data_IF_299270671286
#
_entry.id   IF_299270671286
#
_cell.length_a   1.000
_cell.length_b   1.000
_cell.length_c   1.000
_cell.angle_alpha   90.00
_cell.angle_beta   90.00
_cell.angle_gamma   90.00
#
_symmetry.space_group_name_H-M   'P 1'
#
loop_
_entity.id
_entity.type
_entity.pdbx_description
1 polymer ?
#
# COMPACT_ATOMS: atom_id res chain seq x y z
N UNK A 1 -9.65 -11.93 16.42
CA UNK A 1 -9.80 -10.63 16.76
C UNK A 1 -11.63 -9.63 16.70
N UNK A 2 -11.35 -8.32 16.87
CA UNK A 2 -12.90 -7.80 16.44
C UNK A 2 -12.75 -7.04 15.32
N UNK A 3 -14.03 -7.06 14.67
CA UNK A 3 -14.20 -6.18 13.83
C UNK A 3 -15.25 -5.22 13.13
N UNK A 4 -15.57 -3.68 12.90
CA UNK A 4 -16.46 -2.99 12.71
C UNK A 4 -16.80 -2.53 11.21
N UNK A 5 -17.91 -1.91 10.72
CA UNK A 5 -17.97 -1.36 9.25
C UNK A 5 -17.82 0.25 9.97
N UNK A 6 -17.28 0.80 9.28
CA UNK A 6 -17.19 2.08 8.80
C UNK A 6 -18.20 2.77 9.41
N UNK A 7 -19.14 3.47 9.86
CA UNK A 7 -20.73 4.29 9.32
C UNK A 7 -20.61 5.21 8.30
N UNK A 8 -21.33 6.08 7.81
CA UNK A 8 -21.61 7.10 6.63
C UNK A 8 -21.01 8.35 7.31
N UNK A 9 -21.67 8.51 9.01
CA UNK A 9 -21.12 9.63 9.22
C UNK A 9 -19.14 10.10 9.57
N UNK A 10 -18.82 8.65 10.08
CA UNK A 10 -17.36 8.21 10.15
C UNK A 10 -16.77 8.73 8.95
N UNK A 11 -17.20 7.71 7.69
CA UNK A 11 -16.68 8.20 6.10
C UNK A 11 -16.53 9.76 6.18
N UNK A 12 -17.83 10.48 6.06
CA UNK A 12 -17.65 11.66 5.91
C UNK A 12 -16.43 12.74 6.95
N UNK A 13 -16.34 12.71 8.18
CA UNK A 13 -15.04 13.10 9.07
C UNK A 13 -13.99 12.52 8.33
N UNK A 14 -13.84 11.56 7.70
CA UNK A 14 -12.37 10.56 7.73
C UNK A 14 -12.30 11.22 6.62
N UNK A 15 -13.16 11.87 5.37
CA UNK A 15 -12.80 12.34 4.41
C UNK A 15 -12.44 13.79 4.36
N UNK A 16 -12.40 14.59 5.52
CA UNK A 16 -12.27 16.14 5.93
C UNK A 16 -10.81 15.69 6.51
N UNK A 17 -10.57 15.02 7.40
CA UNK A 17 -9.29 14.54 8.03
C UNK A 17 -8.28 14.68 6.83
N UNK A 18 -6.63 15.01 7.49
CA UNK A 18 -5.66 14.88 7.00
C UNK A 18 -5.03 13.35 7.38
N UNK A 19 -4.17 12.71 6.63
CA UNK A 19 -3.80 11.39 6.51
C UNK A 19 -3.27 11.04 8.36
N UNK A 20 -2.81 11.83 9.02
CA UNK A 20 -2.51 11.95 10.35
C UNK A 20 -3.65 11.85 11.35
N UNK A 21 -4.83 12.32 10.98
CA UNK A 21 -5.65 12.20 11.76
C UNK A 21 -6.51 11.18 11.11
N UNK A 22 -6.51 10.70 10.30
CA UNK A 22 -7.32 9.34 9.51
C UNK A 22 -6.16 7.81 10.69
N UNK A 23 -4.99 8.31 10.28
CA UNK A 23 -4.51 6.85 11.21
C UNK A 23 -4.64 7.12 12.45
N UNK A 24 -5.04 8.16 13.05
CA UNK A 24 -5.10 8.61 14.44
C UNK A 24 -6.70 7.34 14.41
N UNK A 25 -7.57 8.16 14.09
CA UNK A 25 -8.71 7.39 13.90
C UNK A 25 -8.87 6.48 14.13
N UNK A 26 -7.90 5.44 12.75
CA UNK A 26 -7.85 3.86 13.14
C UNK A 26 -7.54 3.30 13.78
N UNK A 27 -6.08 3.82 14.16
CA UNK A 27 -5.22 3.41 15.87
C UNK A 27 -6.58 3.37 17.04
N UNK A 28 -7.03 4.34 16.90
CA UNK A 28 -8.07 4.32 18.23
C UNK A 28 -9.32 3.42 18.58
N UNK A 29 -9.81 3.62 16.79
CA UNK A 29 -10.65 1.95 16.65
C UNK A 29 -10.21 1.19 17.10
N UNK A 30 -9.19 0.49 16.31
CA UNK A 30 -8.72 -0.68 16.75
C UNK A 30 -8.47 -1.05 17.59
N UNK A 31 -7.48 -0.29 18.34
CA UNK A 31 -7.46 -0.43 20.13
C UNK A 31 -8.60 -0.36 20.64
N UNK A 32 -9.77 0.11 20.61
CA UNK A 32 -11.44 0.01 21.11
C UNK A 32 -11.37 -1.00 21.13
N UNK A 33 -11.42 -1.96 19.81
CA UNK A 33 -11.98 -3.51 19.44
C UNK A 33 -11.43 -4.33 20.31
N UNK A 34 -9.66 -4.03 20.33
CA UNK A 34 -9.19 -4.84 20.79
C UNK A 34 -7.92 -5.01 22.12
N UNK A 35 -8.95 -5.08 22.88
CA UNK A 35 -8.71 -4.47 24.47
C UNK A 35 -7.92 -5.26 25.05
N UNK A 36 -7.18 -6.28 24.24
CA UNK A 36 -6.10 -7.20 25.02
C UNK A 36 -4.80 -6.93 24.28
N UNK A 37 -4.74 -6.34 23.19
CA UNK A 37 -3.64 -6.07 22.91
C UNK A 37 -3.33 -4.11 22.68
N UNK A 38 -2.30 -3.76 22.40
CA UNK A 38 -1.82 -2.78 22.85
C UNK A 38 -1.53 -2.25 21.88
N UNK A 39 -2.09 -0.96 21.31
CA UNK A 39 -2.22 0.37 19.94
C UNK A 39 -1.69 1.21 20.30
N UNK A 40 -1.26 1.25 21.21
CA UNK A 40 -0.35 2.44 21.34
C UNK A 40 0.62 2.80 20.61
N UNK A 41 0.90 3.87 20.40
CA UNK A 41 1.77 4.25 19.36
C UNK A 41 3.49 3.62 19.47
N UNK A 42 3.78 3.32 20.82
CA UNK A 42 4.91 3.30 21.29
C UNK A 42 4.98 1.76 20.76
N UNK A 43 3.57 1.07 21.19
CA UNK A 43 3.28 -0.58 20.88
C UNK A 43 3.45 -0.63 18.99
N UNK A 44 3.26 -0.14 18.62
CA UNK A 44 2.72 -0.57 16.87
C UNK A 44 3.79 0.01 16.24
N UNK A 45 4.81 1.19 16.70
CA UNK A 45 6.59 1.70 16.37
C UNK A 45 7.02 0.55 16.31
N UNK A 46 6.91 -0.36 17.44
CA UNK A 46 8.14 -1.21 17.93
C UNK A 46 7.87 -2.85 16.52
N UNK A 47 7.01 -3.15 16.73
CA UNK A 47 6.44 -4.28 15.71
C UNK A 47 6.81 -3.49 14.44
N UNK A 48 6.69 -2.33 13.83
CA UNK A 48 6.51 -1.91 12.78
C UNK A 48 8.40 -1.71 12.39
N UNK A 49 9.23 -1.59 13.40
CA UNK A 49 10.56 -1.51 13.36
C UNK A 49 11.02 0.21 13.10
N UNK A 50 10.14 0.94 13.78
CA UNK A 50 10.30 2.35 13.14
C UNK A 50 9.87 3.13 14.81
N UNK A 51 10.38 4.16 14.46
CA UNK A 51 10.44 5.12 16.07
C UNK A 51 8.87 5.65 16.27
N UNK A 52 8.36 5.46 17.79
CA UNK A 52 7.50 6.06 18.07
C UNK A 52 7.16 7.30 18.07
N UNK A 53 7.86 8.39 17.41
CA UNK A 53 8.40 9.66 17.01
C UNK A 53 7.57 10.02 15.80
N UNK A 54 8.01 8.91 15.11
CA UNK A 54 7.51 9.02 13.62
C UNK A 54 6.09 8.93 13.80
N UNK A 55 5.50 8.19 14.15
CA UNK A 55 4.00 7.77 14.07
C UNK A 55 3.08 9.02 14.99
N UNK A 56 4.10 9.46 16.38
CA UNK A 56 3.26 10.59 16.45
C UNK A 56 3.54 12.07 15.70
N UNK A 57 4.58 11.99 14.86
CA UNK A 57 4.61 13.44 14.57
C UNK A 57 3.47 13.24 12.48
N UNK A 58 3.09 11.95 12.66
CA UNK A 58 2.65 11.76 11.69
C UNK A 58 1.08 12.29 11.59
N UNK A 59 0.49 11.74 13.25
CA UNK A 59 -0.61 11.96 13.77
C UNK A 59 -0.96 13.54 13.86
N UNK A 60 -0.28 13.96 14.66
CA UNK A 60 0.09 15.65 14.59
C UNK A 60 -0.18 16.43 13.50
N UNK A 61 0.40 15.75 12.38
CA UNK A 61 0.07 16.42 11.02
C UNK A 61 1.84 17.13 11.00
N UNK A 62 3.07 16.96 11.75
CA UNK A 62 4.33 17.55 11.54
C UNK A 62 4.72 16.82 10.53
N UNK A 63 4.52 15.54 10.22
CA UNK A 63 5.11 15.26 8.82
C UNK A 63 4.31 14.73 8.11
N UNK A 64 3.61 15.50 6.70
CA UNK A 64 3.34 15.58 6.06
C UNK A 64 3.09 14.26 5.17
N UNK A 65 4.71 13.92 4.70
CA UNK A 65 4.62 13.23 3.67
C UNK A 65 5.40 11.91 4.34
N UNK A 66 4.44 10.87 4.80
CA UNK A 66 5.61 9.68 5.12
C UNK A 66 6.27 8.65 3.93
N UNK A 67 6.69 8.25 4.69
CA UNK A 67 6.95 7.17 3.40
C UNK A 67 6.30 6.06 3.65
N UNK A 68 5.90 5.83 2.54
CA UNK A 68 5.01 4.35 1.52
C UNK A 68 4.95 3.28 2.49
N UNK A 69 6.10 2.47 3.00
CA UNK A 69 6.20 1.55 3.58
C UNK A 69 6.02 1.77 5.50
N UNK A 70 5.79 2.55 5.93
CA UNK A 70 5.59 3.27 7.02
C UNK A 70 3.85 2.93 6.85
N UNK A 71 2.93 3.99 5.68
CA UNK A 71 2.00 3.91 5.52
C UNK A 71 1.33 2.86 5.74
N UNK A 72 2.16 1.20 4.48
CA UNK A 72 1.77 0.16 4.20
C UNK A 72 2.05 -0.53 5.34
N UNK A 73 2.80 -0.50 6.56
CA UNK A 73 2.90 -1.05 7.69
C UNK A 73 1.58 -0.98 8.97
N UNK A 74 1.37 0.74 8.80
CA UNK A 74 0.51 1.07 9.56
C UNK A 74 -1.48 0.66 8.96
N UNK A 75 -1.44 0.14 7.65
CA UNK A 75 -2.58 -0.51 7.43
C UNK A 75 -2.75 -1.85 7.56
N UNK A 76 -1.38 -2.62 7.48
CA UNK A 76 -1.76 -3.80 8.08
C UNK A 76 -1.63 -4.27 9.77
N UNK A 77 -1.30 -3.16 10.34
CA UNK A 77 -1.14 -3.41 11.37
C UNK A 77 -2.83 -3.10 11.94
N UNK A 78 -3.07 -2.18 11.60
CA UNK A 78 -4.27 -1.61 12.19
C UNK A 78 -5.54 -2.33 11.51
N UNK A 79 -5.35 -3.16 10.36
CA UNK A 79 -5.98 -4.46 9.48
C UNK A 79 -7.29 -3.39 8.74
N UNK A 80 -6.38 -1.81 8.44
CA UNK A 80 -7.64 -0.74 7.38
C UNK A 80 -7.25 -1.25 5.74
N UNK A 81 -7.98 -1.19 4.90
CA UNK A 81 -7.38 -0.79 3.64
C UNK A 81 -6.38 0.03 3.07
N UNK A 82 -5.42 0.39 2.61
CA UNK A 82 -4.64 0.75 2.39
C UNK A 82 -4.97 2.19 1.69
N UNK A 83 -6.35 1.90 0.71
CA UNK A 83 -6.48 3.17 0.24
C UNK A 83 -7.35 4.33 0.58
N UNK A 84 -7.69 3.70 2.15
CA UNK A 84 -8.54 4.39 3.24
C UNK A 84 -7.55 5.44 3.88
N UNK A 85 -6.32 5.66 3.57
CA UNK A 85 -5.47 6.34 4.25
C UNK A 85 -4.98 7.57 3.03
N UNK A 86 -6.05 7.34 1.71
CA UNK A 86 -5.22 8.27 0.59
C UNK A 86 -6.33 9.08 0.65
N UNK A 87 -6.09 10.09 0.03
CA UNK A 87 -7.33 11.20 -0.53
C UNK A 87 -8.46 10.70 -1.70
N UNK A 88 -8.02 9.93 -2.61
CA UNK A 88 -8.82 9.42 -3.75
C UNK A 88 -10.00 8.72 -2.95
N UNK A 89 -9.46 8.07 -2.26
CA UNK A 89 -10.36 6.78 -1.69
C UNK A 89 -12.04 7.61 -1.79
N UNK A 90 -11.60 8.94 -1.04
CA UNK A 90 -13.10 9.75 -0.44
C UNK A 90 -13.73 10.68 -1.77
N UNK A 91 -12.57 10.67 -2.71
CA UNK A 91 -13.52 11.18 -4.09
C UNK A 91 -14.33 10.21 -4.70
N UNK A 92 -15.65 10.75 -4.64
CA UNK A 92 -16.61 9.97 -5.17
C UNK A 92 -17.78 9.31 -4.26
N UNK A 93 -18.57 8.18 -5.25
CA UNK A 93 -19.27 7.72 -4.12
C UNK A 93 -18.86 7.05 -2.66
N UNK A 94 -19.71 7.17 -2.13
CA UNK A 94 -19.45 6.30 -0.89
C UNK A 94 -18.83 4.85 -0.56
N UNK A 95 -17.84 4.69 -0.32
CA UNK A 95 -17.22 3.03 -0.10
C UNK A 95 -16.95 2.91 1.42
N UNK A 96 -17.59 2.02 1.87
CA UNK A 96 -18.16 1.57 3.22
C UNK A 96 -16.61 0.49 3.56
N UNK A 97 -16.23 0.85 4.39
CA UNK A 97 -14.67 -0.32 4.52
C UNK A 97 -14.98 -0.98 6.33
N UNK A 98 -14.30 -1.35 6.40
CA UNK A 98 -14.20 -2.72 8.21
C UNK A 98 -12.81 -2.02 8.73
N UNK A 99 -12.82 -2.00 9.91
CA UNK A 99 -11.88 -1.80 10.53
C UNK A 99 -11.77 -3.09 11.82
N UNK A 100 -9.99 -3.09 12.01
CA UNK A 100 -9.93 -4.73 12.66
C UNK A 100 -9.82 -5.95 11.80
N UNK A 101 -9.10 -7.14 12.59
CA UNK A 101 -9.20 -7.95 11.66
C UNK A 101 -9.75 -8.22 10.55
N UNK A 102 -9.61 -8.31 9.18
CA UNK A 102 -9.53 -8.81 8.20
C UNK A 102 -9.46 -10.60 8.55
N UNK A 103 -10.69 -11.78 8.33
CA UNK A 103 -10.26 -13.19 8.31
C UNK A 103 -8.67 -13.36 8.17
N UNK A 104 -8.29 -14.12 8.86
CA UNK A 104 -6.76 -15.08 8.71
C UNK A 104 -6.63 -15.92 6.86
N UNK A 105 -7.79 -15.86 6.46
CA UNK A 105 -8.37 -15.95 5.18
C UNK A 105 -8.21 -15.51 4.33
N UNK A 106 -7.32 -13.84 4.55
CA UNK A 106 -6.49 -13.70 3.84
C UNK A 106 -5.12 -14.13 3.83
N UNK A 107 -5.39 -15.59 2.86
CA UNK A 107 -4.07 -15.91 2.72
C UNK A 107 -3.65 -14.75 2.25
N UNK A 108 -2.23 -14.58 1.93
CA UNK A 108 -1.54 -13.84 0.79
C UNK A 108 -1.82 -15.32 0.23
N UNK A 109 -2.74 -15.08 -0.97
CA UNK A 109 -3.26 -16.43 -1.77
C UNK A 109 -1.88 -16.45 -2.63
N UNK A 110 -1.00 -16.78 -2.82
CA UNK A 110 -0.56 -17.84 -3.58
C UNK A 110 -1.22 -17.58 -4.99
N UNK A 111 -0.82 -16.99 -5.77
CA UNK A 111 -1.83 -16.02 -6.45
C UNK A 111 -2.74 -16.85 -7.29
N UNK A 112 -3.66 -18.36 -6.55
CA UNK A 112 -4.72 -18.98 -7.14
C UNK A 112 -5.98 -18.20 -7.38
N UNK A 113 -5.84 -17.32 -8.55
CA UNK A 113 -7.15 -16.62 -9.46
C UNK A 113 -8.48 -17.01 -8.76
N UNK A 114 -8.67 -16.50 -7.48
CA UNK A 114 -10.15 -16.68 -7.10
C UNK A 114 -11.02 -15.78 -7.82
N UNK A 115 -11.85 -16.20 -8.82
CA UNK A 115 -12.43 -15.79 -8.97
C UNK A 115 -12.52 -13.67 -9.21
N UNK A 116 -11.85 -13.35 -9.87
CA UNK A 116 -11.99 -11.98 -10.68
C UNK A 116 -13.67 -12.94 -11.22
N UNK A 117 -14.46 -11.41 -10.72
CA UNK A 117 -15.54 -11.43 -11.25
C UNK A 117 -15.19 -11.19 -12.81
N UNK A 118 -15.92 -12.45 -13.46
CA UNK A 118 -15.96 -12.02 -15.00
C UNK A 118 -15.84 -10.92 -15.75
N UNK A 119 -16.78 -10.07 -15.36
CA UNK A 119 -17.08 -8.66 -15.25
C UNK A 119 -15.82 -7.24 -14.83
N UNK A 120 -15.10 -7.89 -13.99
CA UNK A 120 -13.66 -6.87 -13.58
C UNK A 120 -12.88 -7.27 -14.77
N UNK A 121 -12.41 -8.39 -15.54
CA UNK A 121 -11.18 -8.61 -15.77
C UNK A 121 -10.86 -7.91 -16.98
N UNK A 122 -11.72 -7.15 -17.81
CA UNK A 122 -11.75 -6.56 -19.06
C UNK A 122 -11.41 -5.49 -19.05
N UNK A 123 -10.70 -4.70 -18.39
CA UNK A 123 -10.36 -3.12 -18.54
C UNK A 123 -9.62 -2.66 -17.17
N UNK A 124 -8.69 -1.94 -17.59
CA UNK A 124 -8.35 -1.42 -15.82
C UNK A 124 -7.31 0.12 -16.56
N UNK A 125 -7.04 0.99 -16.19
CA UNK A 125 -6.19 2.62 -16.14
C UNK A 125 -4.88 2.30 -15.21
N UNK A 126 -3.86 2.39 -16.50
CA UNK A 126 -2.51 1.97 -15.92
C UNK A 126 -1.75 4.04 -15.38
N UNK A 127 -1.24 3.62 -14.01
CA UNK A 127 -1.09 4.90 -13.53
C UNK A 127 0.66 4.85 -13.26
N UNK A 128 1.70 5.61 -13.43
CA UNK A 128 2.84 5.79 -13.19
C UNK A 128 3.61 7.14 -12.75
N UNK A 129 4.18 6.57 -11.29
CA UNK A 129 4.84 7.89 -11.55
C UNK A 129 6.31 7.49 -11.12
N UNK A 130 7.13 8.32 -12.17
CA UNK A 130 9.01 8.03 -11.88
C UNK A 130 9.63 9.14 -11.64
N UNK A 131 10.66 8.68 -10.54
CA UNK A 131 11.35 9.97 -10.01
C UNK A 131 12.84 9.13 -9.84
N UNK A 132 13.84 10.19 -9.84
CA UNK A 132 15.28 10.12 -9.43
C UNK A 132 15.23 10.42 -7.71
N UNK A 133 16.11 9.49 -7.09
CA UNK A 133 16.13 9.28 -5.69
C UNK A 133 17.20 9.92 -5.40
N UNK A 134 18.19 11.00 -4.90
CA UNK A 134 19.20 11.28 -4.44
C UNK A 134 19.62 10.86 -3.29
N UNK A 135 20.81 10.81 -3.18
CA UNK A 135 21.80 10.67 -1.89
C UNK A 135 21.15 11.51 -0.52
N UNK A 136 20.57 12.86 -0.97
CA UNK A 136 20.37 13.61 0.24
C UNK A 136 18.77 13.76 0.57
N UNK A 137 18.03 12.51 -0.01
CA UNK A 137 16.86 12.43 0.25
C UNK A 137 16.02 12.84 -0.40
N UNK A 138 16.39 13.77 -1.50
CA UNK A 138 15.60 14.30 -2.29
C UNK A 138 14.77 13.34 -3.55
N UNK A 139 14.31 13.75 -3.95
CA UNK A 139 12.97 13.65 -5.00
C UNK A 139 13.40 14.21 -5.93
N UNK A 140 13.40 13.82 -7.48
CA UNK A 140 12.77 14.80 -9.25
C UNK A 140 11.83 13.70 -9.29
N UNK A 141 10.41 14.69 -9.57
CA UNK A 141 9.78 13.68 -10.50
C UNK A 141 9.95 13.85 -11.52
N UNK A 142 10.46 12.67 -12.58
CA UNK A 142 11.02 12.88 -13.78
C UNK A 142 9.67 12.12 -15.05
N UNK A 143 8.55 11.55 -14.67
CA UNK A 143 7.20 11.11 -14.82
C UNK A 143 5.96 10.80 -13.92
N UNK A 144 4.91 11.15 -14.46
CA UNK A 144 3.89 10.93 -14.14
C UNK A 144 2.66 10.88 -14.97
N UNK A 145 2.29 9.74 -15.64
CA UNK A 145 1.23 9.59 -16.46
C UNK A 145 -0.18 8.29 -15.88
N UNK A 146 -1.03 8.73 -16.13
CA UNK A 146 -2.36 7.66 -16.17
C UNK A 146 -2.58 7.86 -17.40
N UNK A 147 -3.01 6.34 -18.36
CA UNK A 147 -3.60 6.18 -19.45
C UNK A 147 -5.16 6.98 -19.69
N UNK A 148 -5.66 7.66 -20.40
CA UNK A 148 -7.18 7.37 -20.40
C UNK A 148 -7.80 6.48 -20.96
N UNK A 149 -7.33 5.36 -21.74
CA UNK A 149 -7.91 4.34 -22.28
C UNK A 149 -7.31 2.69 -21.17
N UNK A 150 -8.35 2.47 -21.34
CA UNK A 150 -8.14 0.90 -20.78
C UNK A 150 -6.71 0.18 -21.62
N UNK A 151 -6.01 -0.69 -20.54
CA UNK A 151 -5.00 -0.96 -21.02
C UNK A 151 -5.74 -2.65 -20.62
N UNK A 152 -5.25 -3.39 -21.35
CA UNK A 152 -5.02 -5.35 -21.25
C UNK A 152 -3.97 -6.26 -20.07
N UNK A 153 -4.35 -6.45 -19.31
CA UNK A 153 -3.81 -7.13 -18.50
C UNK A 153 -2.64 -8.14 -18.83
N UNK A 154 -2.72 -8.71 -19.86
CA UNK A 154 -1.49 -9.59 -19.89
C UNK A 154 -0.19 -8.38 -20.74
N UNK A 155 -1.38 -7.62 -21.84
CA UNK A 155 -0.02 -6.61 -22.24
C UNK A 155 0.76 -5.66 -21.46
N UNK A 156 -0.15 -5.59 -19.99
CA UNK A 156 0.37 -4.50 -19.29
C UNK A 156 1.70 -5.40 -18.18
N UNK A 157 1.42 -6.23 -17.76
CA UNK A 157 2.48 -7.40 -17.27
C UNK A 157 3.77 -8.01 -17.88
N UNK A 158 3.67 -8.00 -19.12
CA UNK A 158 4.51 -8.68 -19.88
C UNK A 158 5.03 -6.99 -19.76
N UNK A 159 5.16 -6.09 -20.40
CA UNK A 159 5.21 -4.54 -20.24
C UNK A 159 6.14 -4.33 -19.23
N UNK A 160 5.96 -4.65 -18.01
CA UNK A 160 6.25 -4.19 -16.74
C UNK A 160 6.97 -5.14 -16.48
N UNK A 161 7.19 -6.26 -16.70
CA UNK A 161 8.73 -7.30 -16.38
C UNK A 161 9.37 -6.96 -17.46
N UNK A 162 9.04 -6.55 -18.92
CA UNK A 162 10.45 -6.10 -19.67
C UNK A 162 11.12 -4.53 -18.87
N UNK A 163 10.27 -3.97 -18.41
CA UNK A 163 10.31 -2.19 -18.15
C UNK A 163 11.70 -2.61 -16.61
N UNK A 164 11.21 -3.70 -15.76
CA UNK A 164 12.29 -4.13 -14.60
C UNK A 164 13.24 -4.97 -14.65
N UNK A 165 12.71 -6.03 -15.79
CA UNK A 165 14.66 -6.42 -16.15
C UNK A 165 15.41 -5.57 -16.81
N UNK A 166 14.91 -4.31 -17.52
CA UNK A 166 15.55 -3.64 -18.42
C UNK A 166 16.67 -2.55 -17.47
N UNK A 167 15.81 -2.17 -16.24
CA UNK A 167 16.20 -1.24 -15.51
C UNK A 167 17.29 -2.01 -14.47
N UNK A 168 17.10 -3.59 -14.34
CA UNK A 168 17.47 -4.12 -13.69
C UNK A 168 19.34 -4.17 -14.48
N UNK A 169 19.51 -4.47 -15.95
CA UNK A 169 20.42 -4.83 -16.22
C UNK A 169 21.26 -3.20 -16.54
N UNK A 170 20.83 -2.21 -16.37
CA UNK A 170 21.28 -1.02 -16.67
C UNK A 170 21.67 -0.49 -15.31
N UNK A 171 21.56 -1.14 -13.74
CA UNK A 171 21.96 -0.89 -13.01
C UNK A 171 22.73 -1.04 -12.44
N UNK A 172 24.00 -1.25 -13.02
CA UNK A 172 25.59 -2.54 -12.96
C UNK A 172 26.24 -1.05 -11.88
N UNK A 173 26.36 -0.86 -10.98
CA UNK A 173 26.94 -0.95 -9.72
C UNK A 173 26.68 -1.12 -8.77
N UNK A 174 26.46 -2.50 -8.38
CA UNK A 174 27.11 -2.98 -6.78
C UNK A 174 25.99 -2.57 -5.85
N UNK A 175 25.65 -1.73 -5.58
CA UNK A 175 24.68 -1.55 -4.17
C UNK A 175 23.12 -1.05 -4.29
N UNK A 176 22.58 -1.74 -5.49
CA UNK A 176 21.39 -0.85 -4.97
C UNK A 176 19.96 -1.74 -3.58
N UNK A 177 20.63 -2.75 -3.19
CA UNK A 177 19.56 -3.39 -2.49
C UNK A 177 20.38 -4.25 -1.17
N UNK A 178 20.57 -3.67 -0.14
CA UNK A 178 20.49 -4.61 0.96
C UNK A 178 18.86 -5.20 0.86
N UNK A 179 18.79 -6.47 0.32
CA UNK A 179 17.89 -6.61 0.60
C UNK A 179 17.59 -7.39 1.25
N UNK A 180 17.13 -6.98 2.33
CA UNK A 180 16.69 -8.11 3.49
C UNK A 180 16.53 -9.45 2.33
N UNK A 181 17.06 -11.00 2.97
CA UNK A 181 17.57 -12.22 2.81
C UNK A 181 15.57 -12.98 2.21
N UNK A 182 14.67 -12.24 2.57
CA UNK A 182 13.29 -12.55 2.46
C UNK A 182 12.27 -12.48 1.37
N UNK A 183 12.87 -11.36 0.20
CA UNK A 183 12.45 -11.37 -0.56
C UNK A 183 13.54 -11.66 -2.07
N UNK A 184 12.78 -12.57 -2.38
CA UNK A 184 13.50 -13.39 -3.48
C UNK A 184 13.81 -12.77 -4.34
N UNK A 185 15.25 -12.73 -5.24
CA UNK A 185 15.94 -12.18 -5.87
C UNK A 185 15.14 -11.34 -7.51
N UNK A 186 15.27 -10.11 -7.36
CA UNK A 186 14.69 -9.34 -8.43
C UNK A 186 14.14 -10.10 -10.17
N UNK A 187 15.05 -11.21 -10.43
CA UNK A 187 14.99 -11.96 -11.71
C UNK A 187 13.96 -12.54 -11.43
N UNK A 188 13.91 -13.49 -9.96
CA UNK A 188 12.64 -14.09 -10.02
C UNK A 188 11.54 -13.67 -9.81
N UNK A 189 11.09 -12.31 -9.29
CA UNK A 189 9.96 -11.48 -9.40
C UNK A 189 9.85 -11.28 -10.99
N UNK A 190 10.76 -11.01 -11.87
CA UNK A 190 10.20 -10.30 -13.13
C UNK A 190 9.88 -11.71 -14.07
N UNK A 191 10.59 -13.05 -13.15
CA UNK A 191 10.34 -14.20 -13.74
C UNK A 191 8.29 -14.70 -13.41
N UNK A 192 8.03 -14.84 -11.93
CA UNK A 192 7.25 -14.82 -11.41
C UNK A 192 5.52 -13.81 -12.53
N UNK A 193 6.00 -12.50 -12.35
CA UNK A 193 5.23 -11.70 -13.33
C UNK A 193 4.96 -12.38 -14.52
N UNK A 194 6.00 -12.87 -15.14
CA UNK A 194 6.14 -12.97 -16.42
C UNK A 194 5.13 -14.73 -16.65
N UNK A 195 4.97 -15.39 -15.94
CA UNK A 195 4.46 -16.68 -15.38
C UNK A 195 3.08 -16.25 -15.21
N UNK A 196 3.11 -15.11 -14.62
CA UNK A 196 1.43 -14.85 -14.49
C UNK A 196 0.64 -14.38 -15.68
N UNK A 197 1.42 -13.89 -16.91
CA UNK A 197 0.72 -13.18 -17.97
C UNK A 197 0.60 -14.85 -18.83
N UNK A 198 1.23 -15.51 -18.69
CA UNK A 198 0.71 -16.76 -19.28
C UNK A 198 -0.43 -17.72 -19.36
N UNK A 199 -0.69 -17.74 -17.40
CA UNK A 199 -1.90 -18.33 -17.09
C UNK A 199 -3.48 -16.87 -17.41
#
# INVERSE_FOLDING_TARGET
MAKRTITAVEYFALRENALGERIRFFREETGKLNSKEDYSTRAISKRLGVTAQSITAIERGESKNPSFQLVHGLSRELHVPIEAFTDEFYQGDIHLFEIGVVDENIELEDTQVAGLDPALSASFHFGCYVYQAFQDGQMRFVYSKETKNTVDYKAFVESLSRFVAEIEMHSYSGELLELDDTLASPIKHAASLFKASLE
#
